data_IF_644191211854
#
_entry.id   IF_644191211854
#
_cell.length_a   1.000
_cell.length_b   1.000
_cell.length_c   1.000
_cell.angle_alpha   90.00
_cell.angle_beta   90.00
_cell.angle_gamma   90.00
#
_symmetry.space_group_name_H-M   'P 1'
#
loop_
_entity.id
_entity.type
_entity.pdbx_description
1 polymer ?
#
# COMPACT_ATOMS: atom_id res chain seq x y z
N UNK A 1 -19.86 13.68 12.97
CA UNK A 1 -19.45 12.57 13.23
C UNK A 1 -20.50 12.13 14.01
N UNK A 2 -20.61 10.34 13.11
CA UNK A 2 -22.13 10.30 13.85
C UNK A 2 -21.85 8.66 14.65
N UNK A 3 -22.80 8.62 15.91
CA UNK A 3 -22.30 8.04 17.01
C UNK A 3 -22.92 7.12 17.01
N UNK A 4 -23.09 5.65 16.82
CA UNK A 4 -23.67 4.13 16.82
C UNK A 4 -22.99 3.83 18.29
N UNK A 5 -24.14 2.63 18.51
CA UNK A 5 -23.76 1.84 20.09
C UNK A 5 -23.55 0.48 19.46
N UNK A 6 -22.67 -0.44 19.82
CA UNK A 6 -22.55 -1.76 19.35
C UNK A 6 -22.38 -2.69 20.93
N UNK A 7 -22.65 -3.61 20.83
CA UNK A 7 -23.14 -4.58 21.84
C UNK A 7 -22.14 -5.66 21.37
N UNK A 8 -21.30 -5.67 22.12
CA UNK A 8 -20.49 -7.52 22.15
C UNK A 8 -20.95 -8.21 23.60
N UNK A 9 -20.15 -9.76 23.44
CA UNK A 9 -20.25 -10.47 24.29
C UNK A 9 -19.24 -9.97 25.38
N UNK A 10 -19.32 -10.74 26.38
CA UNK A 10 -18.54 -9.83 27.78
C UNK A 10 -16.74 -10.41 27.31
N UNK A 11 -16.61 -11.82 26.65
CA UNK A 11 -15.21 -12.17 26.58
C UNK A 11 -14.80 -11.56 25.35
N UNK A 12 -15.64 -11.20 24.22
CA UNK A 12 -15.06 -10.15 22.90
C UNK A 12 -14.90 -9.16 23.57
N UNK A 13 -15.64 -8.32 24.37
CA UNK A 13 -15.07 -7.08 24.65
C UNK A 13 -14.04 -7.11 25.75
N UNK A 14 -13.58 -8.34 26.27
CA UNK A 14 -12.40 -7.93 26.87
C UNK A 14 -11.21 -8.28 26.29
N UNK A 15 -11.01 -9.08 25.55
CA UNK A 15 -10.11 -9.45 24.42
C UNK A 15 -10.32 -8.25 23.46
N UNK A 16 -10.84 -7.46 22.97
CA UNK A 16 -11.02 -6.83 22.41
C UNK A 16 -9.81 -5.41 23.59
N UNK A 17 -10.49 -5.10 24.81
CA UNK A 17 -9.88 -4.41 25.15
C UNK A 17 -8.22 -4.84 25.84
N UNK A 18 -7.95 -5.66 25.76
CA UNK A 18 -6.17 -6.12 26.08
C UNK A 18 -5.64 -6.16 24.82
N UNK A 19 -6.16 -6.25 23.52
CA UNK A 19 -5.53 -5.93 22.63
C UNK A 19 -5.94 -4.23 22.20
N UNK A 20 -6.52 -3.47 22.44
CA UNK A 20 -5.81 -2.01 22.16
C UNK A 20 -4.99 -1.22 23.52
N UNK A 21 -5.09 -1.97 24.00
CA UNK A 21 -4.01 -1.95 25.66
C UNK A 21 -2.57 -2.05 24.57
N UNK A 22 -2.46 -3.14 24.30
CA UNK A 22 -1.18 -3.68 23.40
C UNK A 22 -1.22 -2.66 22.27
N UNK A 23 -1.73 -2.27 21.89
CA UNK A 23 -1.42 -1.40 20.59
C UNK A 23 -1.46 0.05 20.73
N UNK A 24 -1.57 0.43 21.79
CA UNK A 24 -1.58 1.54 22.60
C UNK A 24 -2.57 2.94 22.02
N UNK A 25 -3.74 2.33 21.59
CA UNK A 25 -5.24 3.06 21.57
C UNK A 25 -5.70 3.85 23.04
N UNK A 26 -5.80 5.20 23.00
CA UNK A 26 -5.86 5.96 23.80
C UNK A 26 -7.60 5.19 24.09
N UNK A 27 -8.49 5.24 23.03
CA UNK A 27 -9.96 5.10 23.61
C UNK A 27 -10.07 3.69 22.43
N UNK A 28 -11.17 3.20 22.44
CA UNK A 28 -12.04 2.09 22.08
C UNK A 28 -12.46 2.51 21.03
N UNK A 29 -12.88 3.88 21.12
CA UNK A 29 -13.69 4.20 19.50
C UNK A 29 -12.76 4.60 18.07
N UNK A 30 -11.31 4.91 18.17
CA UNK A 30 -10.49 5.19 17.76
C UNK A 30 -9.75 3.92 17.22
N UNK A 31 -9.79 2.71 18.39
CA UNK A 31 -9.56 1.57 17.78
C UNK A 31 -10.57 0.63 16.87
N UNK A 32 -11.83 0.90 17.25
CA UNK A 32 -12.41 0.56 16.14
C UNK A 32 -13.29 1.55 15.16
N UNK A 33 -12.47 2.14 14.81
CA UNK A 33 -12.59 3.34 13.78
C UNK A 33 -11.48 2.98 12.90
N UNK A 34 -9.86 2.46 13.12
CA UNK A 34 -9.01 1.91 12.39
C UNK A 34 -9.38 0.12 11.92
N UNK A 35 -9.85 -0.09 12.70
CA UNK A 35 -10.06 -1.73 12.38
C UNK A 35 -11.25 -1.71 11.33
N UNK A 36 -12.60 -0.39 11.64
CA UNK A 36 -13.63 -0.63 10.17
C UNK A 36 -12.76 0.11 8.78
N UNK A 37 -11.70 0.84 9.63
CA UNK A 37 -11.18 1.68 8.49
C UNK A 37 -10.51 0.72 7.27
N UNK A 38 -9.72 -0.16 8.34
CA UNK A 38 -8.35 -0.98 7.28
C UNK A 38 -9.42 -2.53 6.84
N UNK A 39 -10.97 -2.68 7.64
CA UNK A 39 -11.53 -4.07 7.16
C UNK A 39 -11.97 -3.14 5.75
N UNK A 40 -12.91 -2.23 5.98
CA UNK A 40 -13.62 -1.54 4.73
C UNK A 40 -12.46 -1.32 3.27
N UNK A 41 -11.31 -0.96 3.74
CA UNK A 41 -10.38 -0.64 2.53
C UNK A 41 -9.93 -2.03 2.34
N UNK A 42 -9.62 -3.20 3.11
CA UNK A 42 -9.79 -4.81 2.58
C UNK A 42 -10.60 -5.46 1.65
N UNK A 43 -12.09 -4.75 2.18
CA UNK A 43 -13.42 -5.05 1.35
C UNK A 43 -13.47 -4.14 0.19
N UNK A 44 -12.88 -2.65 0.05
CA UNK A 44 -12.52 -2.13 -1.15
C UNK A 44 -11.58 -2.58 -2.05
N UNK A 45 -10.83 -3.12 -1.48
CA UNK A 45 -9.68 -3.69 -2.57
C UNK A 45 -9.80 -4.84 -3.67
N UNK A 46 -11.49 -5.22 -3.16
CA UNK A 46 -12.21 -6.26 -4.38
C UNK A 46 -12.73 -4.77 -5.77
N UNK A 47 -12.47 -3.54 -5.06
CA UNK A 47 -12.83 -2.63 -6.15
C UNK A 47 -12.70 -2.90 -7.65
N UNK A 48 -13.67 -2.70 -8.80
CA UNK A 48 -13.49 -2.49 -10.09
C UNK A 48 -11.90 -2.41 -10.81
N UNK A 49 -10.96 -3.29 -11.84
CA UNK A 49 -10.55 -3.60 -12.53
C UNK A 49 -9.77 -2.36 -12.79
N UNK A 50 -10.52 -1.05 -13.34
CA UNK A 50 -10.11 0.16 -13.72
C UNK A 50 -10.05 1.56 -12.88
N UNK A 51 -9.60 0.76 -11.03
CA UNK A 51 -9.73 1.63 -10.13
C UNK A 51 -7.96 1.80 -10.10
N UNK A 52 -7.47 3.38 -10.02
CA UNK A 52 -6.09 3.96 -10.10
C UNK A 52 -5.96 3.50 -8.40
N UNK A 53 -4.52 3.72 -7.86
CA UNK A 53 -3.98 3.27 -6.52
C UNK A 53 -2.64 3.30 -6.95
N UNK A 54 -2.26 3.88 -5.53
CA UNK A 54 -0.14 3.49 -4.90
C UNK A 54 -0.61 2.79 -4.16
N UNK A 55 0.77 2.00 -4.38
CA UNK A 55 0.47 0.91 -3.06
C UNK A 55 2.25 0.58 -2.85
N UNK A 56 2.10 -0.24 -1.80
CA UNK A 56 3.82 -0.55 -1.35
C UNK A 56 3.53 -1.97 -1.29
N UNK A 57 4.29 -2.50 -2.43
CA UNK A 57 4.79 -4.20 -1.95
C UNK A 57 6.27 -4.55 -1.36
N UNK A 58 6.29 -4.88 -0.27
CA UNK A 58 7.10 -5.04 0.73
C UNK A 58 7.79 -6.61 0.73
N UNK A 59 8.90 -7.40 0.59
CA UNK A 59 9.13 -8.82 0.57
C UNK A 59 10.56 -8.77 1.01
N UNK A 60 11.04 -9.66 1.83
CA UNK A 60 12.51 -10.08 2.17
C UNK A 60 12.96 -11.21 0.86
N UNK A 61 14.44 -11.15 0.78
CA UNK A 61 14.95 -12.33 0.18
C UNK A 61 16.70 -12.43 0.37
N UNK A 62 16.66 -13.58 0.20
CA UNK A 62 18.30 -13.59 0.37
C UNK A 62 19.27 -13.37 -1.13
N UNK A 63 20.25 -12.70 -0.99
CA UNK A 63 21.11 -11.78 -1.50
C UNK A 63 21.87 -12.62 -2.52
N UNK A 64 22.60 -13.69 -1.77
CA UNK A 64 23.53 -15.10 -2.27
C UNK A 64 22.53 -15.73 -3.03
N UNK A 65 21.30 -15.70 -3.16
CA UNK A 65 20.15 -16.64 -4.44
C UNK A 65 20.82 -16.37 -5.62
N UNK A 66 20.84 -17.40 -6.00
CA UNK A 66 21.71 -17.22 -7.79
C UNK A 66 20.84 -16.44 -8.67
N UNK A 67 21.25 -15.11 -9.06
CA UNK A 67 20.69 -14.28 -9.71
C UNK A 67 18.84 -14.00 -9.45
N UNK A 68 18.71 -14.11 -8.13
CA UNK A 68 17.47 -13.59 -8.19
C UNK A 68 17.49 -11.88 -7.70
N UNK A 69 18.87 -10.99 -7.45
CA UNK A 69 18.30 -9.80 -7.06
C UNK A 69 18.38 -9.27 -8.77
N UNK A 70 19.01 -9.98 -9.93
CA UNK A 70 19.11 -9.74 -11.27
C UNK A 70 17.29 -9.51 -11.61
N UNK A 71 17.21 -10.97 -11.28
CA UNK A 71 15.55 -11.10 -12.14
C UNK A 71 14.36 -10.04 -11.00
N UNK A 72 14.73 -9.83 -10.29
CA UNK A 72 13.89 -8.87 -9.32
C UNK A 72 13.90 -7.27 -10.23
N UNK A 73 15.18 -6.84 -10.29
CA UNK A 73 15.28 -5.85 -10.94
C UNK A 73 14.88 -5.68 -12.44
N UNK A 74 15.01 -7.03 -13.04
CA UNK A 74 14.64 -6.77 -14.75
C UNK A 74 13.08 -6.80 -14.71
N UNK A 75 12.30 -7.49 -13.94
CA UNK A 75 10.55 -7.55 -13.08
C UNK A 75 10.22 -6.22 -13.19
N UNK A 76 11.30 -5.26 -11.96
CA UNK A 76 10.88 -4.02 -12.07
C UNK A 76 11.35 -2.96 -13.08
N UNK A 77 12.24 -3.27 -14.17
CA UNK A 77 12.61 -2.65 -14.81
C UNK A 77 11.44 -2.60 -16.40
N UNK A 78 10.95 -3.78 -16.34
CA UNK A 78 9.93 -4.15 -17.06
C UNK A 78 8.58 -3.42 -16.93
N UNK A 79 8.50 -2.79 -15.51
CA UNK A 79 7.04 -2.04 -15.09
C UNK A 79 7.58 -0.98 -14.69
N UNK A 80 8.55 0.06 -15.41
CA UNK A 80 8.76 1.26 -14.58
C UNK A 80 8.07 2.56 -14.61
N UNK A 81 6.58 1.74 -15.60
CA UNK A 81 5.15 2.44 -15.41
C UNK A 81 4.99 2.52 -13.92
N UNK A 82 4.49 1.57 -13.56
CA UNK A 82 3.89 1.09 -12.50
C UNK A 82 4.91 1.24 -11.53
N UNK A 83 6.33 1.02 -11.34
CA UNK A 83 7.42 1.18 -10.43
C UNK A 83 7.89 2.63 -9.97
N UNK A 84 7.43 3.36 -9.03
CA UNK A 84 7.97 4.94 -8.17
C UNK A 84 9.19 5.08 -8.30
N UNK A 85 9.47 3.77 -7.03
CA UNK A 85 10.60 3.88 -6.44
C UNK A 85 11.18 2.34 -5.54
N UNK A 86 11.87 2.05 -4.95
CA UNK A 86 12.15 0.37 -4.52
C UNK A 86 12.95 1.66 -3.45
N UNK A 87 12.96 0.81 -2.07
CA UNK A 87 13.66 0.96 -0.47
C UNK A 87 14.49 -0.30 -0.60
N UNK A 88 15.62 -0.23 -0.34
CA UNK A 88 16.54 -1.42 -0.28
C UNK A 88 17.08 -1.38 1.14
N UNK A 89 16.92 -2.20 2.27
CA UNK A 89 17.90 -2.80 3.37
C UNK A 89 18.47 -4.16 3.79
N UNK A 90 19.58 -4.19 4.17
CA UNK A 90 20.15 -4.94 4.38
C UNK A 90 19.74 -5.61 6.07
N UNK A 91 19.05 -6.44 5.93
CA UNK A 91 18.59 -7.10 7.60
C UNK A 91 19.66 -8.27 8.37
N UNK A 92 20.59 -8.29 7.38
CA UNK A 92 21.89 -9.07 8.15
C UNK A 92 22.81 -9.57 6.71
N UNK A 93 23.49 -10.33 7.32
CA UNK A 93 24.60 -10.61 5.82
C UNK A 93 23.95 -11.74 4.54
N UNK A 94 22.85 -11.83 4.83
CA UNK A 94 22.44 -12.52 4.15
C UNK A 94 21.06 -11.98 3.36
N UNK A 95 20.13 -11.63 3.87
CA UNK A 95 18.75 -10.91 3.88
C UNK A 95 18.75 -9.60 3.37
N UNK A 96 18.07 -8.95 2.59
CA UNK A 96 17.75 -7.85 2.33
C UNK A 96 15.79 -7.82 2.53
N UNK A 97 15.49 -6.30 3.07
CA UNK A 97 13.91 -6.06 2.78
C UNK A 97 13.81 -5.36 1.61
N UNK A 98 13.13 -5.24 0.96
CA UNK A 98 12.79 -4.21 -0.40
C UNK A 98 10.44 -3.80 0.00
N UNK A 99 10.92 -2.74 -0.20
CA UNK A 99 9.97 -1.89 -0.74
C UNK A 99 9.86 -1.13 -1.86
N UNK A 100 9.10 -1.38 -2.13
CA UNK A 100 8.37 -1.30 -3.60
C UNK A 100 7.59 -0.24 -3.72
N UNK A 101 7.46 1.07 -3.78
CA UNK A 101 6.44 2.06 -3.98
C UNK A 101 5.86 2.33 -5.41
N UNK A 102 4.34 1.44 -5.55
CA UNK A 102 4.16 1.25 -6.84
C UNK A 102 2.60 2.56 -7.38
N UNK A 103 2.34 2.73 -8.41
CA UNK A 103 1.06 3.47 -8.77
C UNK A 103 0.89 3.09 -10.30
N UNK A 104 -0.72 2.85 -9.90
CA UNK A 104 -1.27 2.38 -12.03
C UNK A 104 -2.58 1.99 -11.15
N UNK A 105 -3.04 1.00 -12.74
CA UNK A 105 -4.57 0.81 -12.37
C UNK A 105 -3.81 -0.27 -11.45
N UNK A 106 -4.97 -0.85 -10.31
CA UNK A 106 -5.26 -1.67 -9.30
C UNK A 106 -5.02 -2.75 -10.17
N UNK A 107 -5.22 -3.41 -11.32
CA UNK A 107 -5.16 -4.64 -11.61
C UNK A 107 -4.17 -4.83 -12.12
N UNK A 108 -3.43 -4.03 -12.74
CA UNK A 108 -1.85 -3.93 -13.31
C UNK A 108 -0.76 -4.30 -12.25
N UNK A 109 -1.20 -3.47 -10.99
CA UNK A 109 -0.23 -3.36 -9.36
C UNK A 109 -0.32 -4.89 -9.24
N UNK A 110 -1.58 -5.39 -8.73
CA UNK A 110 -1.88 -6.52 -8.29
C UNK A 110 -0.79 -7.37 -9.04
N UNK A 111 -1.14 -7.64 -10.34
CA UNK A 111 -0.09 -8.48 -11.14
C UNK A 111 1.09 -8.60 -11.08
N UNK A 112 1.88 -7.50 -11.19
CA UNK A 112 2.84 -7.17 -10.84
C UNK A 112 3.90 -7.69 -9.84
N UNK A 113 2.83 -7.27 -8.25
CA UNK A 113 3.28 -7.84 -7.03
C UNK A 113 2.55 -9.14 -7.09
N UNK A 114 1.72 -9.94 -7.46
CA UNK A 114 1.66 -11.32 -7.55
C UNK A 114 2.67 -11.97 -8.42
N UNK A 115 3.31 -11.47 -9.66
CA UNK A 115 4.57 -11.53 -10.37
C UNK A 115 5.85 -11.84 -9.63
N UNK A 116 5.90 -10.46 -8.79
CA UNK A 116 6.89 -10.43 -8.04
C UNK A 116 7.63 -11.71 -6.54
N UNK A 117 6.22 -11.71 -6.26
CA UNK A 117 5.88 -12.32 -4.71
C UNK A 117 6.35 -14.10 -5.44
N UNK A 118 5.88 -14.11 -6.66
CA UNK A 118 6.15 -15.73 -7.24
C UNK A 118 7.76 -16.08 -7.46
N UNK A 119 8.34 -14.90 -7.69
CA UNK A 119 9.59 -14.95 -7.90
C UNK A 119 10.46 -16.11 -6.94
N UNK A 120 11.10 -17.01 -7.17
CA UNK A 120 12.07 -18.23 -6.19
C UNK A 120 12.68 -17.58 -5.80
N UNK A 121 12.59 -17.64 -4.22
CA UNK A 121 13.45 -16.80 -3.10
C UNK A 121 12.75 -15.72 -2.39
N UNK A 122 12.30 -15.21 -3.25
CA UNK A 122 11.00 -14.28 -2.10
C UNK A 122 10.38 -14.74 -1.53
N UNK A 123 10.28 -14.30 -0.11
CA UNK A 123 9.61 -14.22 1.08
C UNK A 123 9.08 -13.57 1.82
N UNK A 124 7.69 -13.61 2.60
CA UNK A 124 7.21 -12.30 3.27
C UNK A 124 6.72 -11.55 2.33
N UNK A 125 6.30 -11.80 0.81
CA UNK A 125 5.67 -10.43 0.12
C UNK A 125 4.37 -9.87 0.61
N UNK A 126 4.02 -8.60 0.88
CA UNK A 126 2.89 -7.84 0.74
C UNK A 126 2.34 -7.22 0.29
N UNK A 127 1.57 -6.83 -0.39
CA UNK A 127 0.74 -5.68 -0.88
C UNK A 127 0.18 -4.63 0.11
N UNK A 128 0.47 -3.65 -0.12
CA UNK A 128 -0.52 -2.91 0.64
C UNK A 128 -1.27 -1.41 -0.13
N UNK A 129 -2.27 -1.65 -0.67
CA UNK A 129 -3.09 -0.68 -1.99
C UNK A 129 -3.74 0.01 -1.18
N UNK A 130 -3.42 1.37 -1.71
CA UNK A 130 -4.36 2.80 -1.05
C UNK A 130 -4.88 2.79 -2.62
N UNK A 131 -6.71 2.55 -2.70
CA UNK A 131 -6.94 3.70 -3.86
C UNK A 131 -6.81 5.19 -3.65
N UNK A 132 -7.03 5.29 -4.94
CA UNK A 132 -7.15 7.43 -5.15
C UNK A 132 -7.91 7.23 -6.62
N UNK A 133 -8.61 8.67 -6.18
CA UNK A 133 -9.73 8.97 -7.25
C UNK A 133 -8.23 9.55 -8.37
N UNK A 134 -8.50 9.70 -9.61
CA UNK A 134 -7.67 10.70 -10.30
C UNK A 134 -8.18 11.55 -10.64
N UNK A 135 -7.85 12.56 -9.94
CA UNK A 135 -8.49 13.98 -10.97
C UNK A 135 -7.72 15.09 -11.44
N UNK A 136 -8.05 15.01 -13.31
CA UNK A 136 -7.34 15.74 -13.93
C UNK A 136 -7.64 17.41 -13.92
N UNK A 137 -7.54 17.96 -12.93
CA UNK A 137 -7.26 19.26 -12.23
C UNK A 137 -6.43 20.49 -12.94
N UNK A 138 -6.58 21.11 -13.83
CA UNK A 138 -5.54 22.21 -14.56
C UNK A 138 -6.04 23.36 -13.36
N UNK A 139 -4.67 23.19 -12.21
CA UNK A 139 -4.94 24.87 -11.35
C UNK A 139 -3.64 25.25 -11.35
N UNK A 140 -3.60 26.42 -10.94
CA UNK A 140 -2.71 27.07 -10.79
C UNK A 140 -1.48 27.22 -10.07
N UNK A 141 -0.34 27.04 -10.04
CA UNK A 141 0.55 27.22 -8.41
C UNK A 141 0.66 28.67 -7.86
N UNK A 142 0.82 29.28 -7.02
CA UNK A 142 0.98 30.63 -6.67
C UNK A 142 2.28 31.07 -7.19
N UNK A 143 3.16 30.48 -8.04
CA UNK A 143 4.70 30.98 -8.79
C UNK A 143 4.25 30.71 -10.02
N UNK A 144 3.64 31.50 -11.27
CA UNK A 144 3.35 31.61 -12.39
C UNK A 144 5.02 31.91 -13.08
N UNK A 145 5.68 30.95 -13.48
CA UNK A 145 6.74 31.21 -14.48
C UNK A 145 5.67 31.73 -15.79
N UNK A 146 6.52 32.54 -17.14
CA UNK A 146 5.83 33.26 -17.86
C UNK A 146 6.09 31.41 -19.02
N UNK A 147 4.35 31.06 -18.92
CA UNK A 147 4.68 29.38 -19.21
C UNK A 147 2.88 29.21 -18.73
N UNK A 148 2.32 28.94 -19.95
CA UNK A 148 0.93 28.22 -19.59
C UNK A 148 1.20 26.84 -17.98
N UNK A 149 -0.05 26.84 -17.40
CA UNK A 149 -0.02 25.54 -16.79
C UNK A 149 -0.08 24.45 -17.43
N UNK A 150 0.76 23.79 -16.74
CA UNK A 150 1.20 22.48 -17.58
C UNK A 150 -0.08 21.41 -16.60
N UNK A 151 -1.17 20.66 -17.50
CA UNK A 151 -1.87 19.14 -16.72
C UNK A 151 -0.86 18.36 -16.46
N UNK A 152 -1.10 18.15 -14.76
CA UNK A 152 -0.63 17.17 -13.95
C UNK A 152 -2.02 16.62 -12.85
N UNK A 153 -1.62 15.11 -13.16
CA UNK A 153 -2.84 14.46 -12.13
C UNK A 153 -2.69 14.44 -10.24
N UNK A 154 -4.06 14.54 -10.13
CA UNK A 154 -4.00 14.44 -8.95
C UNK A 154 -4.66 13.56 -8.07
N UNK A 155 -3.94 12.97 -7.39
CA UNK A 155 -4.35 11.27 -6.58
C UNK A 155 -4.74 11.75 -5.18
N UNK A 156 -5.96 11.72 -4.80
CA UNK A 156 -6.90 11.87 -3.89
C UNK A 156 -7.38 10.25 -3.16
N UNK A 157 -6.52 10.15 -2.16
CA UNK A 157 -6.46 8.98 -1.63
C UNK A 157 -8.51 8.55 -1.07
N UNK A 158 -9.30 7.68 -1.11
CA UNK A 158 -10.19 7.50 -0.73
C UNK A 158 -10.52 7.09 0.34
N UNK A 159 -10.77 7.44 1.36
CA UNK A 159 -11.31 7.66 2.92
C UNK A 159 -12.77 7.04 2.84
#
# INVERSE_FOLDING_TARGET
MERFTISLDEDLAREFDELIAKRGYLNRSEAIRDLLRGHLESARQTGEANDYCVANLSYVYNHHERDLAERLTELQHGHHDLTVATLHAHLDHDNCLESVILKGPVASVRAFADAMVAERGVRHGSLNVVSVDVDQGRHSHGYAPRGKSSPHLHLKPRS
#
